data_IF_249896626748
#
_entry.id   IF_249896626748
#
_cell.length_a   1.000
_cell.length_b   1.000
_cell.length_c   1.000
_cell.angle_alpha   90.00
_cell.angle_beta   90.00
_cell.angle_gamma   90.00
#
_symmetry.space_group_name_H-M   'P 1'
#
loop_
_entity.id
_entity.type
_entity.pdbx_description
1 polymer ?
#
# COMPACT_ATOMS: atom_id res chain seq x y z
N UNK A 1 -10.03 14.39 -21.46
CA UNK A 1 -9.73 15.15 -19.86
C UNK A 1 -9.28 14.32 -19.15
N UNK A 2 -8.06 14.11 -18.86
CA UNK A 2 -7.11 13.84 -17.84
C UNK A 2 -8.02 13.64 -16.62
N UNK A 3 -8.39 12.67 -16.07
CA UNK A 3 -9.07 12.55 -14.64
C UNK A 3 -7.33 13.08 -14.15
N UNK A 4 -7.33 14.01 -13.19
CA UNK A 4 -6.43 14.11 -11.96
C UNK A 4 -6.68 12.91 -11.13
N UNK A 5 -5.58 12.79 -10.49
CA UNK A 5 -5.31 11.68 -9.31
C UNK A 5 -6.16 12.52 -8.04
N UNK A 6 -7.20 11.61 -7.53
CA UNK A 6 -7.51 11.97 -6.56
C UNK A 6 -7.63 11.41 -5.07
N UNK A 7 -6.96 11.68 -4.36
CA UNK A 7 -6.91 11.08 -2.80
C UNK A 7 -7.81 11.78 -1.93
N UNK A 8 -8.09 10.99 -0.72
CA UNK A 8 -8.88 11.28 0.55
C UNK A 8 -7.61 11.39 1.52
N UNK A 9 -7.57 12.33 2.57
CA UNK A 9 -6.56 12.30 3.67
C UNK A 9 -7.41 12.30 4.67
N UNK A 10 -7.35 11.16 6.06
CA UNK A 10 -7.71 11.35 7.18
C UNK A 10 -7.02 11.21 8.13
N UNK A 11 -6.58 12.36 9.29
CA UNK A 11 -6.45 12.15 10.55
C UNK A 11 -6.22 11.64 11.53
N UNK A 12 -5.70 10.04 12.08
CA UNK A 12 -6.46 9.37 12.49
C UNK A 12 -5.46 9.67 13.83
N UNK A 13 -4.77 10.27 14.20
CA UNK A 13 -3.92 10.69 15.18
C UNK A 13 -5.30 10.76 16.57
N UNK A 14 -4.60 10.14 17.80
CA UNK A 14 -5.75 9.92 19.07
C UNK A 14 -6.88 8.83 18.54
N UNK A 15 -6.90 8.34 17.64
CA UNK A 15 -7.96 7.37 17.60
C UNK A 15 -7.74 5.91 18.14
N UNK A 16 -6.20 5.52 17.86
CA UNK A 16 -5.49 4.66 17.74
C UNK A 16 -5.51 4.32 19.50
N UNK A 17 -5.32 2.69 19.53
CA UNK A 17 -4.41 2.62 21.24
C UNK A 17 -3.40 2.97 21.63
N UNK A 18 -2.77 3.10 23.06
CA UNK A 18 -1.83 3.54 23.46
C UNK A 18 -0.55 2.92 22.72
N UNK A 19 0.56 3.70 22.49
CA UNK A 19 1.92 2.78 21.92
C UNK A 19 1.27 2.26 20.73
N UNK A 20 0.26 2.58 19.95
CA UNK A 20 0.01 1.73 18.78
C UNK A 20 1.16 1.87 17.66
N UNK A 21 2.11 2.78 17.48
CA UNK A 21 3.28 2.76 16.61
C UNK A 21 4.41 1.56 17.17
N UNK A 22 4.66 2.16 18.43
CA UNK A 22 5.22 0.86 19.45
C UNK A 22 5.19 -0.51 19.06
N UNK A 23 3.98 -0.79 19.03
CA UNK A 23 2.99 -2.54 19.19
C UNK A 23 3.80 -2.74 17.04
N UNK A 24 3.02 -1.68 15.98
CA UNK A 24 3.09 -1.91 14.49
C UNK A 24 4.72 -2.05 14.40
N UNK A 25 5.68 -0.94 14.99
CA UNK A 25 7.31 -0.97 15.00
C UNK A 25 7.91 -3.14 15.26
N UNK A 26 7.45 -3.08 16.22
CA UNK A 26 7.67 -4.27 16.93
C UNK A 26 7.16 -5.60 16.04
N UNK A 27 5.98 -5.92 15.43
CA UNK A 27 5.45 -6.74 14.29
C UNK A 27 6.35 -6.62 13.38
N UNK A 28 6.71 -5.10 12.60
CA UNK A 28 7.38 -4.97 11.58
C UNK A 28 9.20 -5.12 11.51
N UNK A 29 9.61 -5.77 12.38
CA UNK A 29 10.53 -5.77 12.90
C UNK A 29 10.93 -7.27 12.59
N UNK A 30 9.42 -8.13 12.45
CA UNK A 30 9.74 -9.52 11.87
C UNK A 30 9.22 -9.87 10.91
N UNK A 31 9.34 -8.64 9.54
CA UNK A 31 8.77 -8.83 8.35
C UNK A 31 9.87 -9.19 7.77
N UNK A 32 8.80 -10.43 6.67
CA UNK A 32 9.85 -11.17 5.65
C UNK A 32 10.50 -10.25 4.75
N UNK A 33 12.06 -9.87 5.04
CA UNK A 33 12.67 -9.14 4.23
C UNK A 33 13.22 -10.09 3.13
N UNK A 34 13.07 -9.58 2.07
CA UNK A 34 13.89 -10.56 1.05
C UNK A 34 13.58 -9.23 -0.67
N UNK A 35 14.21 -9.87 -2.09
CA UNK A 35 14.00 -9.66 -2.84
C UNK A 35 12.36 -10.00 -3.64
N UNK A 36 11.73 -9.37 -3.76
CA UNK A 36 10.70 -9.77 -4.08
C UNK A 36 10.75 -9.77 -5.94
N UNK A 37 10.45 -10.68 -6.56
CA UNK A 37 10.29 -10.80 -7.72
C UNK A 37 8.78 -9.73 -8.25
N UNK A 38 8.79 -9.16 -9.51
CA UNK A 38 7.87 -7.97 -9.86
C UNK A 38 6.35 -8.62 -10.15
N UNK A 39 5.38 -7.61 -9.88
CA UNK A 39 4.22 -7.91 -10.37
C UNK A 39 3.63 -8.54 -11.30
N UNK A 40 3.14 -9.43 -11.72
CA UNK A 40 2.83 -9.86 -13.42
C UNK A 40 1.97 -9.10 -14.16
N UNK A 41 2.02 -8.34 -14.91
CA UNK A 41 0.60 -7.63 -15.73
C UNK A 41 0.95 -5.97 -14.39
N UNK A 42 0.90 -5.97 -13.61
CA UNK A 42 0.72 -4.94 -12.96
C UNK A 42 1.84 -4.12 -12.67
N UNK A 43 3.16 -4.32 -12.90
CA UNK A 43 4.39 -3.94 -12.83
C UNK A 43 4.18 -2.81 -13.65
N UNK A 44 5.01 -1.78 -13.46
CA UNK A 44 5.82 -0.50 -14.03
C UNK A 44 7.06 -0.42 -13.76
N UNK A 45 7.80 -1.64 -13.31
CA UNK A 45 9.11 -1.15 -13.54
C UNK A 45 9.71 -1.87 -15.09
N UNK A 46 10.86 -0.61 -15.12
CA UNK A 46 12.00 -1.11 -16.19
C UNK A 46 12.05 -2.54 -16.60
N UNK A 47 12.25 -2.94 -17.82
CA UNK A 47 12.09 -4.13 -18.56
C UNK A 47 13.82 -5.17 -17.47
N UNK A 48 15.01 -4.48 -17.40
CA UNK A 48 15.79 -4.52 -16.53
C UNK A 48 15.85 -4.79 -14.99
N UNK A 49 14.64 -4.36 -14.70
CA UNK A 49 14.23 -4.72 -13.11
C UNK A 49 13.24 -5.86 -12.88
N UNK A 50 13.79 -7.37 -12.41
CA UNK A 50 13.44 -8.40 -12.13
C UNK A 50 12.94 -8.64 -10.71
N UNK A 51 13.44 -7.58 -9.52
CA UNK A 51 13.07 -7.86 -8.19
C UNK A 51 13.44 -7.01 -7.35
N UNK A 52 12.61 -6.56 -6.59
CA UNK A 52 12.90 -5.05 -5.62
C UNK A 52 12.65 -5.39 -4.07
N UNK A 53 13.64 -5.44 -3.43
CA UNK A 53 13.90 -5.34 -2.04
C UNK A 53 13.12 -4.58 -1.20
N UNK A 54 12.36 -5.48 -0.38
CA UNK A 54 11.37 -4.72 0.64
C UNK A 54 10.88 -5.64 1.48
N UNK A 55 10.55 -5.49 2.94
CA UNK A 55 9.86 -6.31 4.09
C UNK A 55 8.24 -5.97 3.70
N UNK A 56 7.79 -7.54 4.06
CA UNK A 56 6.37 -7.51 4.15
C UNK A 56 5.78 -8.71 5.37
N UNK A 57 4.86 -7.78 6.55
CA UNK A 57 4.27 -8.63 7.26
C UNK A 57 2.72 -9.23 6.94
N UNK A 58 2.34 -10.57 6.25
CA UNK A 58 1.39 -10.94 5.99
C UNK A 58 0.31 -10.38 6.75
N UNK A 59 -1.29 -11.24 6.49
CA UNK A 59 -2.09 -10.47 6.67
C UNK A 59 -2.54 -11.34 7.90
N UNK A 60 -2.29 -12.58 7.75
CA UNK A 60 -2.61 -13.87 9.26
C UNK A 60 -1.62 -13.18 10.09
N UNK A 61 -0.16 -12.49 10.37
CA UNK A 61 0.34 -12.04 10.91
C UNK A 61 -0.31 -10.61 11.46
N UNK A 62 -0.61 -10.33 10.79
CA UNK A 62 -1.54 -8.80 11.35
C UNK A 62 -2.82 -9.14 11.81
N UNK A 63 -3.35 -10.05 11.78
CA UNK A 63 -4.72 -10.02 12.31
C UNK A 63 -4.00 -10.79 13.75
N UNK A 64 -3.57 -11.35 13.73
CA UNK A 64 -2.98 -12.30 15.09
C UNK A 64 -2.28 -11.48 15.78
N UNK A 65 -1.32 -9.88 15.73
CA UNK A 65 -0.47 -9.41 16.45
C UNK A 65 -0.96 -8.06 16.50
N UNK A 66 -1.86 -7.82 15.40
CA UNK A 66 -2.11 -5.86 15.40
C UNK A 66 -3.42 -6.36 15.41
N UNK A 67 -4.59 -6.77 15.88
CA UNK A 67 -5.92 -7.32 15.74
C UNK A 67 -6.81 -6.16 16.04
N UNK A 68 -6.20 -5.33 16.92
CA UNK A 68 -7.03 -3.88 16.45
C UNK A 68 -7.31 -3.11 14.68
N UNK A 69 -6.09 -3.33 14.14
CA UNK A 69 -5.89 -2.91 12.95
C UNK A 69 -6.55 -3.27 12.12
N UNK A 70 -6.77 -4.93 12.14
CA UNK A 70 -7.22 -6.10 11.61
C UNK A 70 -8.88 -5.37 11.81
N UNK A 71 -9.56 -5.30 13.19
CA UNK A 71 -10.63 -4.62 13.18
C UNK A 71 -11.08 -3.07 12.65
N UNK A 72 -9.92 -2.40 12.59
CA UNK A 72 -10.14 -0.89 12.36
C UNK A 72 -10.55 -0.72 10.68
N UNK A 73 -9.75 -2.30 9.99
CA UNK A 73 -9.94 -2.26 8.72
C UNK A 73 -11.33 -2.54 8.16
N UNK A 74 -11.94 -3.41 8.88
CA UNK A 74 -13.33 -3.99 9.01
C UNK A 74 -14.58 -3.71 8.93
N UNK A 75 -14.37 -2.26 9.54
CA UNK A 75 -14.87 -1.26 10.56
C UNK A 75 -14.81 0.53 10.23
N UNK A 76 -13.86 0.67 11.03
CA UNK A 76 -13.49 2.86 10.60
C UNK A 76 -13.26 2.54 9.18
N UNK A 77 -11.89 2.28 8.99
CA UNK A 77 -11.45 2.43 7.68
C UNK A 77 -12.30 1.93 6.56
N UNK A 78 -13.02 0.98 7.06
CA UNK A 78 -14.37 0.39 5.16
C UNK A 78 -15.24 1.26 5.34
N UNK A 79 -15.69 2.38 6.78
CA UNK A 79 -16.44 3.36 6.55
C UNK A 79 -15.80 4.83 5.70
N UNK A 80 -14.81 4.78 6.59
CA UNK A 80 -14.10 6.01 5.63
C UNK A 80 -13.91 5.36 4.27
N UNK A 81 -13.27 4.55 3.87
CA UNK A 81 -13.34 4.14 2.18
C UNK A 81 -14.71 4.20 1.54
N UNK A 82 -16.19 4.25 2.16
CA UNK A 82 -17.24 4.56 1.75
C UNK A 82 -17.34 6.19 1.37
N UNK A 83 -16.97 6.82 2.51
CA UNK A 83 -16.89 8.54 2.04
C UNK A 83 -15.75 8.91 0.92
N UNK A 84 -14.69 8.07 0.50
CA UNK A 84 -13.83 8.28 -0.38
C UNK A 84 -14.37 7.95 -1.47
N UNK A 85 -15.11 6.87 -1.79
CA UNK A 85 -15.54 6.14 -3.00
C UNK A 85 -17.00 6.78 -3.65
N UNK A 86 -17.45 7.04 -4.55
CA UNK A 86 -18.68 7.48 -5.26
C UNK A 86 -19.37 5.97 -5.22
N UNK A 87 -18.87 5.21 -5.19
CA UNK A 87 -19.27 3.24 -5.12
C UNK A 87 -19.73 3.02 -3.96
N UNK A 88 -20.55 2.04 -3.85
CA UNK A 88 -20.72 1.50 -2.37
C UNK A 88 -19.30 0.56 -3.14
N UNK A 89 -18.94 0.01 -1.04
CA UNK A 89 -17.11 -0.09 -1.02
C UNK A 89 -17.41 -1.75 -0.16
N UNK A 90 -16.39 -2.38 -0.67
CA UNK A 90 -16.32 -3.85 0.14
C UNK A 90 -14.96 -3.90 0.85
N UNK A 91 -14.88 -4.75 2.03
CA UNK A 91 -13.52 -5.07 1.96
C UNK A 91 -12.78 -6.12 1.17
N UNK A 92 -11.71 -6.48 1.00
CA UNK A 92 -11.99 -7.87 0.84
C UNK A 92 -11.89 -9.15 1.60
N UNK A 93 -12.99 -10.36 0.96
CA UNK A 93 -13.32 -11.06 1.08
C UNK A 93 -11.86 -12.34 1.44
N UNK A 94 -11.41 -12.38 0.45
CA UNK A 94 -9.82 -12.85 1.21
C UNK A 94 -9.24 -12.46 2.02
N UNK A 95 -9.31 -12.93 3.34
CA UNK A 95 -8.09 -12.24 3.99
C UNK A 95 -7.03 -12.00 4.01
N UNK A 96 -6.11 -13.02 2.71
CA UNK A 96 -4.62 -12.76 2.68
C UNK A 96 -4.81 -11.00 1.81
N UNK A 97 -5.47 -10.82 1.49
CA UNK A 97 -5.55 -9.05 0.95
C UNK A 97 -5.77 -7.95 1.74
N UNK A 98 -6.47 -8.50 2.73
CA UNK A 98 -7.64 -7.36 3.50
C UNK A 98 -6.29 -5.94 4.05
N UNK A 99 -5.37 -6.61 5.05
CA UNK A 99 -4.67 -5.58 5.12
C UNK A 99 -3.02 -6.09 5.92
N UNK A 100 -2.26 -6.02 5.39
CA UNK A 100 -0.68 -5.98 5.41
C UNK A 100 -0.09 -4.46 5.90
N UNK A 101 1.37 -5.69 6.18
CA UNK A 101 2.26 -4.10 6.33
C UNK A 101 3.44 -4.21 5.34
N UNK A 102 4.03 -3.15 4.84
CA UNK A 102 4.63 -2.79 3.70
C UNK A 102 6.19 -2.12 4.70
N UNK A 103 7.25 -2.98 4.54
CA UNK A 103 8.05 -2.68 5.46
C UNK A 103 9.56 -2.23 4.37
N UNK A 104 9.73 -0.96 4.71
CA UNK A 104 11.34 -0.95 3.90
C UNK A 104 12.45 -0.16 5.00
N UNK A 105 13.83 -0.64 4.53
CA UNK A 105 14.65 -0.40 5.80
C UNK A 105 16.03 -0.03 5.03
N UNK A 106 16.45 1.07 5.44
CA UNK A 106 17.31 1.79 5.12
C UNK A 106 17.42 2.03 3.93
N UNK A 107 18.16 2.17 3.22
CA UNK A 107 18.29 3.49 1.90
C UNK A 107 18.37 2.42 0.34
N UNK A 108 18.71 0.91 0.93
CA UNK A 108 18.76 -0.35 -0.39
C UNK A 108 17.44 -0.72 -0.53
N UNK A 109 16.20 -0.43 -0.13
CA UNK A 109 14.68 -0.58 0.00
C UNK A 109 13.29 0.17 -0.54
N UNK A 110 12.65 -0.34 -1.41
CA UNK A 110 11.98 0.95 -2.21
C UNK A 110 10.61 -0.66 -2.19
N UNK A 111 9.28 0.46 -2.79
CA UNK A 111 8.51 -0.18 -3.34
C UNK A 111 8.40 -0.40 -4.63
N UNK A 112 7.39 -1.71 -5.25
CA UNK A 112 7.75 -1.22 -6.67
C UNK A 112 7.00 -0.66 -6.91
N UNK A 113 7.28 0.07 -8.51
CA UNK A 113 6.40 0.87 -9.33
C UNK A 113 5.03 0.03 -10.37
N UNK A 114 3.93 0.37 -9.62
CA UNK A 114 2.79 -0.76 -10.11
C UNK A 114 1.14 0.13 -10.05
N UNK A 115 0.34 -0.50 -10.60
CA UNK A 115 -0.51 -1.16 -10.56
C UNK A 115 -1.45 -1.68 -9.14
N UNK A 116 -2.76 -1.34 -9.02
CA UNK A 116 -3.08 -2.14 -8.11
C UNK A 116 -4.35 -2.92 -8.93
N UNK A 117 -4.63 -4.53 -8.55
CA UNK A 117 -5.72 -4.82 -8.64
C UNK A 117 -7.18 -4.65 -8.12
N UNK A 118 -7.25 -3.84 -7.09
CA UNK A 118 -8.50 -3.27 -6.67
C UNK A 118 -8.80 -1.92 -6.78
N UNK A 119 -10.03 -1.39 -6.90
CA UNK A 119 -10.13 0.30 -7.37
C UNK A 119 -9.49 1.21 -6.32
N UNK A 120 -9.68 0.78 -5.13
CA UNK A 120 -9.57 1.47 -3.90
C UNK A 120 -8.31 1.12 -3.08
N UNK A 121 -7.51 1.80 -3.22
CA UNK A 121 -6.48 1.51 -1.54
C UNK A 121 -6.32 2.96 -0.37
N UNK A 122 -6.13 1.81 0.52
CA UNK A 122 -5.53 2.59 1.64
C UNK A 122 -4.55 2.52 2.23
N UNK A 123 -4.12 3.64 2.61
CA UNK A 123 -2.64 3.05 3.17
C UNK A 123 -2.70 4.26 4.41
N UNK A 124 -2.27 3.49 5.79
CA UNK A 124 -2.50 4.11 7.17
C UNK A 124 -0.79 4.32 7.00
N UNK A 125 -0.08 5.33 7.24
CA UNK A 125 1.14 5.40 7.55
C UNK A 125 1.29 5.83 8.87
N UNK A 126 2.30 4.01 9.39
CA UNK A 126 2.63 4.28 10.69
C UNK A 126 3.88 5.00 11.17
N UNK A 127 4.86 5.51 10.27
CA UNK A 127 6.03 6.39 10.58
C UNK A 127 6.31 7.50 9.65
N UNK A 128 6.95 8.30 10.22
CA UNK A 128 7.34 9.68 9.87
C UNK A 128 8.73 10.27 8.96
N UNK A 129 8.67 10.31 7.97
CA UNK A 129 10.02 10.44 7.14
C UNK A 129 9.78 12.00 6.83
N UNK A 130 10.90 12.58 7.22
CA UNK A 130 11.15 14.18 6.69
C UNK A 130 11.64 14.29 5.20
N UNK A 131 12.41 13.17 5.13
CA UNK A 131 12.72 12.86 3.50
C UNK A 131 13.09 10.90 3.44
N UNK A 132 12.73 11.35 1.86
CA UNK A 132 12.50 9.56 1.35
C UNK A 132 11.34 8.48 2.13
N UNK A 133 11.25 7.70 1.28
CA UNK A 133 10.31 7.07 1.54
C UNK A 133 8.47 7.39 1.20
N UNK A 134 8.64 8.59 0.46
CA UNK A 134 7.56 9.42 -0.32
C UNK A 134 6.63 8.44 -1.26
N UNK A 135 5.49 8.23 -1.12
CA UNK A 135 4.24 7.63 -1.80
C UNK A 135 4.37 9.11 -3.26
N UNK A 136 5.22 8.12 -4.44
CA UNK A 136 4.75 9.02 -5.62
C UNK A 136 3.38 8.47 -6.63
N UNK A 137 2.79 8.77 -7.31
CA UNK A 137 1.71 8.65 -7.58
C UNK A 137 1.00 9.56 -9.17
N UNK A 138 1.77 8.50 -10.01
CA UNK A 138 1.50 8.96 -11.04
C UNK A 138 0.31 9.75 -11.77
N UNK A 139 -0.25 10.67 -12.24
CA UNK A 139 -1.50 11.17 -13.52
C UNK A 139 -1.34 10.35 -14.45
N UNK A 140 -0.34 9.93 -15.33
CA UNK A 140 -0.94 8.91 -16.50
C UNK A 140 -1.21 7.80 -16.05
N UNK A 141 -2.35 7.25 -16.16
CA UNK A 141 -2.37 6.18 -16.33
C UNK A 141 -1.65 4.35 -16.91
N UNK A 142 -0.44 5.46 -17.84
CA UNK A 142 -0.02 4.31 -19.50
C UNK A 142 1.18 4.78 -19.29
N UNK A 143 2.00 5.23 -17.58
CA UNK A 143 3.36 5.35 -17.46
C UNK A 143 3.94 4.06 -17.09
N UNK A 144 4.66 3.53 -17.92
CA UNK A 144 5.58 2.28 -18.23
C UNK A 144 6.37 2.01 -16.82
N UNK A 145 7.13 3.36 -16.09
CA UNK A 145 8.25 2.82 -15.87
C UNK A 145 8.60 4.11 -14.29
N UNK A 146 8.99 4.07 -13.87
CA UNK A 146 9.41 5.26 -12.51
C UNK A 146 10.01 6.76 -13.35
N UNK A 147 10.65 6.79 -14.51
CA UNK A 147 10.78 8.17 -15.03
C UNK A 147 9.82 8.64 -15.66
N UNK A 148 9.08 7.44 -16.27
CA UNK A 148 7.22 8.76 -17.31
C UNK A 148 6.13 8.54 -15.54
N UNK A 149 6.66 8.11 -14.69
CA UNK A 149 5.60 8.66 -13.47
C UNK A 149 6.21 9.50 -12.65
N UNK A 150 7.39 9.62 -12.79
CA UNK A 150 8.19 11.12 -12.12
C UNK A 150 7.60 12.31 -12.70
N UNK A 151 7.68 12.56 -14.32
CA UNK A 151 7.27 13.59 -14.95
C UNK A 151 6.23 14.51 -14.65
N UNK A 152 4.71 13.14 -14.34
CA UNK A 152 3.93 14.05 -13.54
C UNK A 152 2.73 13.39 -12.74
N UNK A 153 3.40 13.51 -11.67
CA UNK A 153 2.84 12.90 -10.65
C UNK A 153 3.00 13.94 -9.00
N UNK A 154 1.79 13.14 -8.17
CA UNK A 154 1.83 13.42 -6.97
C UNK A 154 3.18 13.17 -5.68
N UNK A 155 3.53 13.97 -5.02
CA UNK A 155 4.70 13.38 -4.51
C UNK A 155 3.76 13.58 -2.54
N UNK A 156 3.29 12.29 -2.51
CA UNK A 156 2.92 12.34 -0.56
C UNK A 156 3.75 12.01 0.52
N UNK A 157 4.33 12.73 1.38
CA UNK A 157 4.98 12.64 2.23
C UNK A 157 4.09 11.79 3.68
N UNK A 158 5.06 10.53 3.82
CA UNK A 158 4.68 10.07 5.14
C UNK A 158 4.28 10.75 6.58
N UNK A 159 3.15 10.98 7.00
CA UNK A 159 3.05 11.26 8.19
C UNK A 159 2.09 9.86 9.11
N UNK A 160 2.87 10.00 10.35
CA UNK A 160 2.36 8.62 11.18
C UNK A 160 0.93 9.22 11.85
N UNK A 161 0.04 7.96 11.54
CA UNK A 161 -1.53 8.34 12.11
C UNK A 161 -2.26 8.42 10.79
N UNK A 162 -1.70 9.14 9.78
CA UNK A 162 -2.68 9.75 8.41
C UNK A 162 -3.19 8.31 7.60
N UNK A 163 -4.32 8.35 7.14
CA UNK A 163 -4.90 7.27 6.26
C UNK A 163 -5.46 7.73 4.88
N UNK A 164 -4.47 7.54 3.75
CA UNK A 164 -5.13 7.88 2.63
C UNK A 164 -6.07 6.98 1.60
N UNK A 165 -7.06 7.64 0.83
CA UNK A 165 -7.21 7.00 0.18
C UNK A 165 -7.39 7.10 -0.97
N UNK A 166 -6.93 6.07 -2.22
CA UNK A 166 -6.98 6.50 -3.50
C UNK A 166 -7.08 5.24 -4.81
N UNK A 167 -7.39 5.78 -6.34
CA UNK A 167 -7.75 4.81 -7.01
C UNK A 167 -6.64 4.47 -7.26
N UNK A 168 -6.02 3.29 -6.69
CA UNK A 168 -4.36 2.85 -7.03
C UNK A 168 -4.47 1.80 -8.51
N UNK A 169 -5.70 1.67 -8.76
CA UNK A 169 -6.05 0.66 -10.07
C UNK A 169 -5.58 1.74 -11.43
N UNK A 170 -6.19 2.83 -11.23
CA UNK A 170 -5.62 3.43 -12.53
C UNK A 170 -4.52 4.52 -12.48
N UNK A 171 -3.80 4.57 -11.43
CA UNK A 171 -2.93 5.42 -11.08
C UNK A 171 -1.46 4.60 -10.91
N UNK A 172 -0.08 4.36 -11.09
CA UNK A 172 0.63 3.92 -11.18
C UNK A 172 1.66 4.69 -10.40
N UNK A 173 2.12 4.01 -9.05
CA UNK A 173 2.79 4.11 -7.81
C UNK A 173 3.65 3.73 -7.29
N UNK A 174 4.44 4.04 -6.35
CA UNK A 174 5.53 3.25 -5.67
C UNK A 174 6.02 4.21 -4.21
N UNK A 175 6.95 3.63 -3.59
CA UNK A 175 7.50 4.41 -2.64
C UNK A 175 8.69 4.83 -2.78
N UNK A 176 9.38 6.07 -2.50
CA UNK A 176 10.55 5.92 -2.80
C UNK A 176 11.96 5.11 -1.73
N UNK A 177 13.28 5.14 -1.91
CA UNK A 177 14.18 4.68 -1.36
C UNK A 177 14.32 5.40 0.27
N UNK A 178 14.12 5.21 1.77
CA UNK A 178 14.53 5.62 2.91
C UNK A 178 16.48 6.56 2.71
N UNK A 179 15.73 7.77 3.33
CA UNK A 179 17.08 9.00 3.01
C UNK A 179 18.09 8.04 4.30
N UNK A 180 18.27 7.76 5.01
CA UNK A 180 19.26 7.23 6.12
C UNK A 180 18.49 5.82 6.14
N UNK A 181 20.30 4.95 6.30
CA UNK A 181 20.68 3.68 6.35
C UNK A 181 19.83 2.94 7.91
N UNK A 182 19.48 3.82 8.99
CA UNK A 182 19.05 3.05 9.65
C UNK A 182 17.67 2.83 10.48
N UNK A 183 16.59 3.91 8.83
CA UNK A 183 15.67 4.04 9.12
C UNK A 183 14.84 3.21 8.78
N UNK A 184 13.79 3.02 9.02
CA UNK A 184 12.11 1.93 8.68
C UNK A 184 10.92 2.94 8.90
N UNK A 185 10.67 2.73 7.59
CA UNK A 185 9.41 2.96 6.97
C UNK A 185 8.74 2.15 7.31
N UNK A 186 7.26 1.75 7.71
CA UNK A 186 5.81 1.21 7.82
C UNK A 186 5.12 1.70 7.28
N UNK A 187 4.17 1.34 6.63
CA UNK A 187 2.72 1.13 5.52
C UNK A 187 1.58 0.13 6.52
N UNK A 188 0.79 0.51 6.80
CA UNK A 188 -0.09 -0.53 6.29
C UNK A 188 -1.65 -0.19 5.14
N UNK A 189 -0.97 -1.91 4.44
CA UNK A 189 -1.82 -1.27 3.14
C UNK A 189 -2.94 -2.20 2.95
N UNK A 190 -4.72 -1.52 2.44
CA UNK A 190 -5.53 -2.32 2.88
C UNK A 190 -6.37 -1.88 1.12
N UNK A 191 -6.94 -3.15 0.86
CA UNK A 191 -7.18 -3.21 -0.21
C UNK A 191 -9.22 -3.07 0.05
N UNK A 192 -9.91 -2.21 -0.99
CA UNK A 192 -11.29 -2.58 -0.92
C UNK A 192 -11.51 -2.50 -2.30
N UNK A 193 -12.92 -2.81 -2.22
CA UNK A 193 -13.34 -3.53 -4.17
C UNK A 193 -15.02 -2.52 -3.84
N UNK A 194 -15.17 -2.69 -5.07
CA UNK A 194 -16.29 -1.71 -5.44
C UNK A 194 -17.17 -2.64 -6.57
N UNK A 195 -18.36 -1.94 -6.89
CA UNK A 195 -19.51 -2.90 -7.58
C UNK A 195 -18.90 -2.95 -9.07
N UNK A 196 -18.42 -1.86 -9.58
CA UNK A 196 -17.91 -1.72 -10.83
C UNK A 196 -16.53 -3.00 -10.93
N UNK A 197 -15.93 -2.79 -9.71
CA UNK A 197 -14.79 -3.33 -10.16
C UNK A 197 -14.70 -4.14 -8.41
N UNK A 198 -15.55 -5.78 -8.39
CA UNK A 198 -15.72 -6.60 -7.35
C UNK A 198 -14.46 -7.72 -7.23
N UNK A 199 -14.35 -8.21 -6.24
CA UNK A 199 -12.72 -9.02 -5.72
C UNK A 199 -12.89 -10.22 -6.91
N UNK A 200 -13.62 -10.23 -7.37
CA UNK A 200 -13.28 -11.53 -8.81
C UNK A 200 -12.80 -11.06 -9.66
N UNK A 201 -12.78 -9.85 -10.05
CA UNK A 201 -11.86 -9.31 -10.94
C UNK A 201 -10.10 -9.06 -10.78
N UNK A 202 -10.09 -9.61 -9.70
CA UNK A 202 -8.34 -9.77 -9.36
C UNK A 202 -8.24 -10.86 -10.29
N UNK A 203 -6.70 -10.79 -10.73
CA UNK A 203 -5.46 -11.79 -11.82
C UNK A 203 -5.71 -12.83 -10.97
N UNK A 204 -6.21 -14.13 -11.62
CA UNK A 204 -5.63 -15.57 -11.27
C UNK A 204 -4.17 -15.27 -10.42
N UNK A 205 -3.31 -15.41 -11.83
CA UNK A 205 -1.50 -15.53 -11.60
C UNK A 205 -1.16 -14.03 -10.19
N UNK A 206 -1.32 -13.27 -9.51
CA UNK A 206 -1.49 -12.63 -8.70
C UNK A 206 -1.32 -13.42 -7.17
N UNK A 207 -2.86 -14.31 -7.16
CA UNK A 207 -2.59 -15.39 -5.81
C UNK A 207 -1.23 -16.37 -5.88
N UNK A 208 -1.22 -16.54 -7.14
CA UNK A 208 0.25 -17.30 -7.01
C UNK A 208 1.17 -16.62 -7.02
N UNK A 209 1.65 -15.93 -7.55
CA UNK A 209 2.98 -14.46 -7.53
C UNK A 209 3.10 -14.46 -5.74
N UNK A 210 1.60 -13.80 -5.18
CA UNK A 210 1.95 -13.68 -3.24
C UNK A 210 1.97 -14.91 -3.10
N UNK A 211 1.61 -15.90 -2.94
CA UNK A 211 1.19 -17.06 -2.21
C UNK A 211 1.50 -18.35 -2.22
N UNK A 212 2.19 -18.34 -3.69
CA UNK A 212 2.28 -19.92 -4.59
C UNK A 212 1.39 -20.59 -4.71
N UNK A 213 -0.16 -20.17 -4.50
CA UNK A 213 -1.13 -21.05 -4.72
C UNK A 213 -1.92 -20.69 -6.22
N UNK A 214 -2.44 -22.00 -6.51
CA UNK A 214 -3.42 -21.68 -7.93
C UNK A 214 -5.07 -21.73 -6.96
#
# INVERSE_FOLDING_TARGET
MLRRFRWTTFDLNGTFPSEWQRHIRAVAADADFRKFPRTPVLSREAADVSQIARGRVHADQVRERLPWLYRSYRTTFLELAAKASPESVAAASDERYGVVLNVQRGTGMRFECHIDSNPLTGLLFCTDHAEGGELVVGHNADAADIAAVERDCSVIRPHAGHLIFFDARNHPHYARPLAAEDDMRVVAVMNFYTESYPESTRPRELNKHLYGDD
#
